data_IF_553525607341
#
_entry.id   IF_553525607341
#
_cell.length_a   1.000
_cell.length_b   1.000
_cell.length_c   1.000
_cell.angle_alpha   90.00
_cell.angle_beta   90.00
_cell.angle_gamma   90.00
#
_symmetry.space_group_name_H-M   'P 1'
#
loop_
_entity.id
_entity.type
_entity.pdbx_description
1 polymer ?
2 non-polymer ?
3 non-polymer ?
4 non-polymer ?
5 non-polymer ?
6 water ?
#
# COMPACT_ATOMS: atom_id res chain seq x y z
N UNK A 1 -13.81 -6.61 -15.56
CA UNK A 1 -15.18 -6.51 -15.03
C UNK A 1 -15.35 -5.18 -14.30
N UNK A 2 -16.52 -4.99 -13.68
CA UNK A 2 -16.87 -3.76 -12.96
C UNK A 2 -16.00 -3.42 -11.75
N UNK A 3 -15.76 -4.39 -10.87
CA UNK A 3 -14.93 -4.15 -9.71
C UNK A 3 -13.52 -4.72 -9.91
N UNK A 4 -12.56 -3.80 -9.90
CA UNK A 4 -11.17 -4.10 -10.12
C UNK A 4 -10.31 -3.78 -8.90
N UNK A 5 -9.47 -4.73 -8.47
CA UNK A 5 -8.67 -4.46 -7.28
C UNK A 5 -7.23 -4.33 -7.66
N UNK A 6 -6.59 -3.26 -7.17
CA UNK A 6 -5.18 -3.03 -7.45
C UNK A 6 -4.40 -3.05 -6.12
N UNK A 7 -3.54 -4.06 -5.93
CA UNK A 7 -2.73 -4.13 -4.70
C UNK A 7 -1.25 -4.42 -4.94
N UNK A 8 -0.46 -4.33 -3.88
CA UNK A 8 0.97 -4.60 -3.94
C UNK A 8 1.25 -6.08 -3.62
N UNK A 9 1.85 -6.81 -4.56
CA UNK A 9 2.11 -8.24 -4.37
C UNK A 9 3.39 -8.51 -3.56
N UNK A 10 4.18 -7.48 -3.34
CA UNK A 10 5.43 -7.63 -2.62
C UNK A 10 5.41 -6.93 -1.27
N UNK A 11 6.34 -6.00 -1.05
CA UNK A 11 6.41 -5.29 0.24
C UNK A 11 6.04 -3.80 0.07
N UNK A 12 4.97 -3.56 -0.68
CA UNK A 12 4.55 -2.21 -0.96
C UNK A 12 5.55 -1.55 -1.91
N UNK A 13 5.21 -0.35 -2.38
CA UNK A 13 6.03 0.47 -3.29
C UNK A 13 6.26 -0.09 -4.66
N UNK A 14 5.36 -0.97 -5.08
CA UNK A 14 5.46 -1.60 -6.38
C UNK A 14 5.03 -0.65 -7.49
N UNK A 15 4.11 0.27 -7.14
CA UNK A 15 3.58 1.23 -8.10
C UNK A 15 2.07 1.30 -8.17
N UNK A 16 1.42 1.13 -7.03
CA UNK A 16 -0.04 1.21 -6.96
C UNK A 16 -0.59 2.60 -7.39
N UNK A 17 -0.04 3.68 -6.79
CA UNK A 17 -0.48 5.05 -7.09
C UNK A 17 -0.63 5.33 -8.58
N UNK A 18 0.50 5.25 -9.28
CA UNK A 18 0.48 5.46 -10.71
C UNK A 18 -0.60 4.63 -11.39
N UNK A 19 -0.65 3.35 -11.07
CA UNK A 19 -1.58 2.44 -11.75
C UNK A 19 -3.04 2.69 -11.45
N UNK A 20 -3.33 3.09 -10.23
CA UNK A 20 -4.72 3.40 -9.86
C UNK A 20 -5.15 4.59 -10.74
N UNK A 21 -4.34 5.66 -10.65
CA UNK A 21 -4.55 6.89 -11.39
C UNK A 21 -4.65 6.68 -12.91
N UNK A 22 -3.83 5.81 -13.47
CA UNK A 22 -3.88 5.54 -14.91
C UNK A 22 -5.22 4.89 -15.31
N UNK A 23 -5.67 3.91 -14.53
CA UNK A 23 -6.90 3.16 -14.85
C UNK A 23 -8.26 3.78 -14.43
N UNK A 24 -8.23 4.69 -13.46
CA UNK A 24 -9.41 5.40 -12.97
C UNK A 24 -10.09 6.23 -14.10
N UNK A 25 -9.36 6.50 -15.16
CA UNK A 25 -9.91 7.23 -16.27
C UNK A 25 -11.29 6.77 -16.59
N UNK A 26 -11.52 5.46 -16.43
CA UNK A 26 -12.80 4.85 -16.75
C UNK A 26 -13.75 4.61 -15.59
N UNK A 27 -13.33 4.95 -14.38
CA UNK A 27 -14.14 4.65 -13.21
C UNK A 27 -14.88 5.78 -12.49
N UNK A 28 -16.02 5.42 -11.88
CA UNK A 28 -16.78 6.36 -11.11
C UNK A 28 -16.13 6.48 -9.77
N UNK A 29 -15.90 5.33 -9.12
CA UNK A 29 -15.29 5.34 -7.77
C UNK A 29 -13.89 4.77 -7.62
N UNK A 30 -13.25 5.16 -6.52
CA UNK A 30 -11.95 4.67 -6.13
C UNK A 30 -12.00 4.48 -4.62
N UNK A 31 -11.78 3.26 -4.14
CA UNK A 31 -11.84 3.01 -2.71
C UNK A 31 -10.55 2.50 -2.03
N UNK A 32 -10.10 3.25 -1.04
CA UNK A 32 -8.97 2.83 -0.25
C UNK A 32 -9.67 2.04 0.84
N UNK A 33 -9.24 0.79 0.98
CA UNK A 33 -9.85 -0.13 1.92
C UNK A 33 -9.03 -0.49 3.16
N UNK A 34 -7.81 0.01 3.27
CA UNK A 34 -7.00 -0.28 4.47
C UNK A 34 -5.81 0.64 4.56
N UNK A 35 -5.16 0.62 5.72
CA UNK A 35 -3.98 1.45 5.92
C UNK A 35 -4.35 2.84 6.41
N UNK A 36 -3.38 3.74 6.28
CA UNK A 36 -3.56 5.10 6.69
C UNK A 36 -2.57 5.93 5.93
N UNK A 37 -1.92 6.84 6.60
CA UNK A 37 -0.99 7.68 5.86
C UNK A 37 0.44 7.22 5.94
N UNK A 38 0.63 5.91 6.14
CA UNK A 38 1.97 5.34 6.15
C UNK A 38 2.26 5.13 4.67
N UNK A 39 1.19 4.87 3.93
CA UNK A 39 1.28 4.69 2.51
C UNK A 39 1.81 5.97 1.89
N UNK A 40 2.41 5.85 0.73
CA UNK A 40 2.94 6.99 0.04
C UNK A 40 2.91 6.51 -1.38
N UNK A 41 1.90 6.94 -2.13
CA UNK A 41 1.78 6.53 -3.51
C UNK A 41 2.41 7.64 -4.32
N UNK A 42 2.60 7.47 -5.61
CA UNK A 42 3.23 8.56 -6.31
C UNK A 42 2.83 8.59 -7.74
N UNK A 43 2.04 9.61 -8.08
CA UNK A 43 1.51 9.83 -9.43
C UNK A 43 2.31 10.94 -10.01
N UNK A 44 2.58 10.82 -11.29
CA UNK A 44 3.32 11.82 -12.05
C UNK A 44 2.57 11.99 -13.36
N UNK A 45 1.95 13.15 -13.52
CA UNK A 45 1.18 13.45 -14.73
C UNK A 45 1.93 14.53 -15.47
N UNK A 46 2.17 14.28 -16.75
CA UNK A 46 2.87 15.24 -17.57
C UNK A 46 4.07 15.85 -16.83
N UNK A 47 4.77 15.03 -16.04
CA UNK A 47 5.94 15.52 -15.32
C UNK A 47 5.67 16.24 -14.02
N UNK A 48 4.40 16.35 -13.65
CA UNK A 48 4.04 17.05 -12.42
C UNK A 48 3.78 15.97 -11.40
N UNK A 49 4.42 16.12 -10.24
CA UNK A 49 4.35 15.14 -9.19
C UNK A 49 3.41 15.37 -8.01
N UNK A 50 2.62 14.34 -7.71
CA UNK A 50 1.74 14.33 -6.54
C UNK A 50 2.05 13.00 -5.81
N UNK A 51 2.35 13.09 -4.51
CA UNK A 51 2.56 11.93 -3.66
C UNK A 51 1.42 11.91 -2.65
N UNK A 52 0.51 10.96 -2.83
CA UNK A 52 -0.62 10.81 -1.94
C UNK A 52 -0.28 9.87 -0.78
N UNK A 53 -0.86 10.09 0.38
CA UNK A 53 -0.61 9.21 1.51
C UNK A 53 -1.91 8.55 1.96
N UNK A 54 -2.81 9.32 2.56
CA UNK A 54 -4.10 8.81 2.99
C UNK A 54 -5.27 9.02 1.96
N UNK A 55 -5.15 10.00 1.06
CA UNK A 55 -6.23 10.29 0.06
C UNK A 55 -6.12 9.35 -1.14
N UNK A 56 -7.24 8.76 -1.56
CA UNK A 56 -7.19 7.85 -2.70
C UNK A 56 -6.53 8.43 -3.94
N UNK A 57 -5.75 7.64 -4.64
CA UNK A 57 -5.06 8.10 -5.83
C UNK A 57 -5.96 8.41 -7.04
N UNK A 58 -7.27 8.43 -6.82
CA UNK A 58 -8.18 8.78 -7.91
C UNK A 58 -8.60 10.27 -7.78
N UNK A 59 -8.02 10.93 -6.78
CA UNK A 59 -8.30 12.29 -6.45
C UNK A 59 -8.02 13.33 -7.54
N UNK A 60 -7.10 13.06 -8.44
CA UNK A 60 -6.81 14.04 -9.48
C UNK A 60 -7.80 13.97 -10.66
N UNK A 61 -8.89 13.22 -10.52
CA UNK A 61 -9.84 13.13 -11.62
C UNK A 61 -11.25 13.59 -11.20
N UNK A 62 -11.68 14.69 -11.80
CA UNK A 62 -13.00 15.24 -11.45
C UNK A 62 -14.14 14.29 -11.65
N UNK A 63 -13.97 13.37 -12.57
CA UNK A 63 -15.02 12.43 -12.87
C UNK A 63 -15.02 11.17 -11.99
N UNK A 64 -14.16 11.14 -10.98
CA UNK A 64 -14.09 9.98 -10.09
C UNK A 64 -14.33 10.45 -8.65
N UNK A 65 -15.17 9.72 -7.93
CA UNK A 65 -15.45 10.05 -6.53
C UNK A 65 -14.49 9.16 -5.68
N UNK A 66 -13.59 9.79 -4.92
CA UNK A 66 -12.63 9.11 -4.07
C UNK A 66 -13.32 8.81 -2.75
N UNK A 67 -13.21 7.55 -2.30
CA UNK A 67 -13.79 7.10 -1.03
C UNK A 67 -12.70 6.53 -0.15
N UNK A 68 -12.81 6.74 1.17
CA UNK A 68 -11.86 6.13 2.09
C UNK A 68 -12.73 5.22 2.97
N UNK A 69 -12.59 3.91 2.72
CA UNK A 69 -13.38 2.90 3.40
C UNK A 69 -13.11 2.72 4.86
N UNK A 70 -14.09 2.11 5.54
CA UNK A 70 -14.00 1.84 6.97
C UNK A 70 -12.72 1.08 7.41
N UNK A 71 -12.10 0.30 6.52
CA UNK A 71 -10.89 -0.36 6.96
C UNK A 71 -9.75 0.60 7.26
N UNK A 72 -9.74 1.77 6.62
CA UNK A 72 -8.66 2.73 6.80
C UNK A 72 -8.61 3.37 8.19
N UNK A 73 -7.39 3.65 8.67
CA UNK A 73 -7.17 4.34 9.94
C UNK A 73 -6.99 5.87 9.61
N UNK A 74 -8.00 6.67 9.94
CA UNK A 74 -7.97 8.08 9.57
C UNK A 74 -7.41 9.10 10.55
N UNK A 75 -6.34 9.75 10.14
CA UNK A 75 -5.72 10.82 10.94
C UNK A 75 -6.31 12.18 10.52
N UNK A 76 -7.19 12.77 11.35
CA UNK A 76 -7.77 14.08 11.04
C UNK A 76 -6.69 15.07 10.62
N UNK A 77 -5.60 15.10 11.37
CA UNK A 77 -4.46 15.97 11.11
C UNK A 77 -3.96 15.84 9.70
N UNK A 78 -3.45 14.65 9.39
CA UNK A 78 -2.89 14.38 8.07
C UNK A 78 -3.87 14.61 6.95
N UNK A 79 -5.14 14.24 7.17
CA UNK A 79 -6.15 14.46 6.13
C UNK A 79 -6.18 15.95 5.77
N UNK A 80 -6.45 16.79 6.77
CA UNK A 80 -6.52 18.24 6.57
C UNK A 80 -5.28 18.73 5.86
N UNK A 81 -4.12 18.31 6.35
CA UNK A 81 -2.82 18.68 5.74
C UNK A 81 -2.71 18.30 4.26
N UNK A 82 -3.09 17.08 3.90
CA UNK A 82 -3.02 16.69 2.50
C UNK A 82 -4.08 17.43 1.72
N UNK A 83 -5.24 17.59 2.34
CA UNK A 83 -6.34 18.32 1.72
C UNK A 83 -5.92 19.71 1.26
N UNK A 84 -5.37 20.50 2.17
CA UNK A 84 -4.94 21.84 1.82
C UNK A 84 -3.91 21.86 0.72
N UNK A 85 -2.95 20.96 0.76
CA UNK A 85 -1.93 20.95 -0.29
C UNK A 85 -2.55 20.63 -1.66
N UNK A 86 -3.58 19.81 -1.69
CA UNK A 86 -4.14 19.47 -2.97
C UNK A 86 -4.98 20.62 -3.43
N UNK A 87 -5.66 21.25 -2.47
CA UNK A 87 -6.49 22.41 -2.75
C UNK A 87 -5.66 23.59 -3.26
N UNK A 88 -4.53 23.85 -2.64
CA UNK A 88 -3.67 24.92 -3.12
C UNK A 88 -3.30 24.66 -4.57
N UNK A 89 -3.35 23.41 -5.01
CA UNK A 89 -3.03 23.12 -6.41
C UNK A 89 -4.24 22.93 -7.29
N UNK A 90 -5.37 23.48 -6.85
CA UNK A 90 -6.57 23.43 -7.68
C UNK A 90 -7.37 22.17 -7.74
N UNK A 91 -7.02 21.18 -6.90
CA UNK A 91 -7.76 19.92 -6.88
C UNK A 91 -8.72 20.07 -5.76
N UNK A 92 -10.02 20.21 -6.08
CA UNK A 92 -11.06 20.39 -5.07
C UNK A 92 -11.35 19.13 -4.25
N UNK A 93 -10.40 18.80 -3.37
CA UNK A 93 -10.46 17.61 -2.52
C UNK A 93 -11.84 17.38 -1.93
N UNK A 94 -12.25 18.30 -1.09
CA UNK A 94 -13.53 18.26 -0.39
C UNK A 94 -14.69 17.94 -1.34
N UNK A 95 -14.54 18.34 -2.60
CA UNK A 95 -15.58 18.11 -3.59
C UNK A 95 -15.63 16.68 -4.12
N UNK A 96 -14.50 16.02 -4.20
CA UNK A 96 -14.52 14.66 -4.72
C UNK A 96 -14.22 13.54 -3.75
N UNK A 97 -14.04 13.87 -2.48
CA UNK A 97 -13.73 12.86 -1.48
C UNK A 97 -14.82 12.52 -0.47
N UNK A 98 -15.20 11.24 -0.40
CA UNK A 98 -16.19 10.80 0.56
C UNK A 98 -15.52 9.90 1.63
N UNK A 99 -16.16 9.73 2.78
CA UNK A 99 -15.57 8.91 3.82
C UNK A 99 -16.54 8.13 4.74
N UNK A 100 -15.98 7.18 5.50
CA UNK A 100 -16.79 6.33 6.35
C UNK A 100 -16.77 6.70 7.82
N UNK A 101 -17.95 6.65 8.43
CA UNK A 101 -18.06 6.98 9.84
C UNK A 101 -17.45 5.88 10.70
N UNK A 102 -17.17 4.73 10.09
CA UNK A 102 -16.57 3.59 10.77
C UNK A 102 -15.04 3.71 10.83
N UNK A 103 -14.46 4.55 9.97
CA UNK A 103 -13.01 4.73 9.98
C UNK A 103 -12.54 5.12 11.37
N UNK A 104 -11.54 4.41 11.91
CA UNK A 104 -10.99 4.70 13.24
C UNK A 104 -10.20 5.99 13.10
N UNK A 105 -10.03 6.72 14.20
CA UNK A 105 -9.29 7.99 14.16
C UNK A 105 -7.89 7.84 14.75
N UNK A 106 -6.87 8.33 14.04
CA UNK A 106 -5.50 8.27 14.55
C UNK A 106 -5.30 9.64 15.15
N UNK A 107 -4.97 9.70 16.43
CA UNK A 107 -4.77 10.94 17.15
C UNK A 107 -3.36 10.94 17.70
N UNK A 108 -2.89 12.09 18.17
CA UNK A 108 -1.54 12.25 18.66
C UNK A 108 -0.97 11.15 19.54
N UNK A 109 -1.78 10.63 20.46
CA UNK A 109 -1.27 9.57 21.33
C UNK A 109 -0.95 8.28 20.59
N UNK A 110 -1.65 8.00 19.49
CA UNK A 110 -1.36 6.81 18.71
C UNK A 110 0.10 6.90 18.26
N UNK A 111 0.53 8.09 17.82
CA UNK A 111 1.94 8.28 17.44
C UNK A 111 2.84 8.13 18.70
N UNK A 112 2.36 8.66 19.82
CA UNK A 112 3.09 8.61 21.07
C UNK A 112 3.40 7.15 21.36
N UNK A 113 2.36 6.33 21.27
CA UNK A 113 2.50 4.90 21.50
C UNK A 113 3.48 4.26 20.51
N UNK A 114 3.18 4.32 19.23
CA UNK A 114 4.07 3.78 18.19
C UNK A 114 5.55 4.06 18.53
N UNK A 115 5.86 5.31 18.83
CA UNK A 115 7.23 5.71 19.16
C UNK A 115 7.77 4.90 20.33
N UNK A 116 6.93 4.74 21.35
CA UNK A 116 7.26 4.01 22.56
C UNK A 116 7.55 2.52 22.25
N UNK A 117 6.54 1.81 21.73
CA UNK A 117 6.68 0.39 21.42
C UNK A 117 7.99 0.15 20.70
N UNK A 118 8.18 0.91 19.63
CA UNK A 118 9.35 0.77 18.80
C UNK A 118 10.60 0.95 19.64
N UNK A 119 10.64 1.98 20.49
CA UNK A 119 11.84 2.17 21.29
C UNK A 119 12.01 0.99 22.22
N UNK A 120 10.91 0.53 22.82
CA UNK A 120 10.94 -0.63 23.74
C UNK A 120 11.62 -1.79 23.00
N UNK A 121 11.17 -2.09 21.79
CA UNK A 121 11.75 -3.13 20.96
C UNK A 121 13.28 -2.94 20.78
N UNK A 122 13.78 -1.81 21.25
CA UNK A 122 15.20 -1.54 21.15
C UNK A 122 15.81 -1.99 19.85
N UNK A 123 16.69 -2.98 19.91
CA UNK A 123 17.35 -3.44 18.69
C UNK A 123 16.56 -4.28 17.69
N UNK A 124 15.39 -4.77 18.05
CA UNK A 124 14.62 -5.59 17.11
C UNK A 124 13.37 -4.89 16.57
N UNK A 125 13.46 -3.57 16.41
CA UNK A 125 12.33 -2.77 15.93
C UNK A 125 11.81 -3.11 14.52
N UNK A 126 10.50 -2.99 14.38
CA UNK A 126 9.81 -3.27 13.14
C UNK A 126 10.22 -2.32 12.03
N UNK A 127 10.55 -1.08 12.43
CA UNK A 127 10.95 -0.07 11.47
C UNK A 127 9.68 0.54 10.90
N UNK A 128 8.72 0.86 11.75
CA UNK A 128 7.47 1.44 11.26
C UNK A 128 7.66 2.85 10.74
N UNK A 129 6.64 3.33 10.03
CA UNK A 129 6.61 4.68 9.42
C UNK A 129 6.38 5.88 10.34
N UNK A 130 6.20 5.68 11.64
CA UNK A 130 6.02 6.83 12.51
C UNK A 130 4.61 7.33 12.80
N UNK A 131 3.65 7.10 11.91
CA UNK A 131 2.26 7.50 12.16
C UNK A 131 1.87 6.61 13.34
N UNK A 132 0.60 6.51 13.70
CA UNK A 132 0.25 5.63 14.82
C UNK A 132 -0.67 4.54 14.30
N UNK A 133 -0.33 4.06 13.11
CA UNK A 133 -1.10 3.04 12.44
C UNK A 133 -1.41 1.84 13.33
N UNK A 134 -0.35 1.26 13.89
CA UNK A 134 -0.47 0.10 14.75
C UNK A 134 -1.43 0.32 15.89
N UNK A 135 -1.06 1.21 16.82
CA UNK A 135 -1.90 1.51 17.99
C UNK A 135 -3.36 1.83 17.68
N UNK A 136 -3.58 2.45 16.51
CA UNK A 136 -4.94 2.79 16.07
C UNK A 136 -5.69 1.52 15.69
N UNK A 137 -5.01 0.59 15.02
CA UNK A 137 -5.64 -0.69 14.71
C UNK A 137 -5.89 -1.44 16.02
N UNK A 138 -4.97 -1.34 16.97
CA UNK A 138 -5.21 -2.03 18.25
C UNK A 138 -6.44 -1.46 18.93
N UNK A 139 -6.47 -0.16 19.18
CA UNK A 139 -7.62 0.48 19.83
C UNK A 139 -8.92 0.08 19.11
N UNK A 140 -8.86 0.06 17.78
CA UNK A 140 -10.01 -0.35 16.99
C UNK A 140 -10.47 -1.69 17.52
N UNK A 141 -9.62 -2.70 17.30
CA UNK A 141 -9.88 -4.08 17.70
C UNK A 141 -10.19 -4.25 19.21
N UNK A 142 -9.63 -3.37 20.03
CA UNK A 142 -9.88 -3.35 21.47
C UNK A 142 -11.23 -2.73 21.79
N UNK A 143 -11.91 -2.19 20.78
CA UNK A 143 -13.21 -1.56 21.01
C UNK A 143 -13.19 -0.31 21.94
N UNK A 144 -12.08 0.43 21.97
CA UNK A 144 -11.97 1.66 22.74
C UNK A 144 -11.54 2.77 21.78
N UNK A 145 -11.22 2.41 20.55
CA UNK A 145 -10.82 3.42 19.61
C UNK A 145 -11.97 4.36 19.24
N UNK A 146 -11.60 5.57 18.83
CA UNK A 146 -12.56 6.56 18.42
C UNK A 146 -12.69 6.44 16.92
N UNK A 147 -13.92 6.54 16.44
CA UNK A 147 -14.23 6.44 15.02
C UNK A 147 -14.82 7.77 14.52
N UNK A 148 -14.77 7.98 13.20
CA UNK A 148 -15.32 9.16 12.52
C UNK A 148 -16.75 9.50 13.01
N UNK A 149 -17.60 8.48 13.09
CA UNK A 149 -18.96 8.70 13.56
C UNK A 149 -18.99 9.34 14.94
N UNK A 150 -18.05 9.00 15.82
CA UNK A 150 -18.08 9.59 17.14
C UNK A 150 -18.02 11.11 17.08
N UNK A 151 -17.33 11.67 16.07
CA UNK A 151 -17.18 13.14 15.95
C UNK A 151 -18.52 13.91 15.91
N UNK A 152 -19.61 13.19 15.60
CA UNK A 152 -20.91 13.81 15.57
C UNK A 152 -21.15 14.29 17.00
N UNK A 153 -21.96 13.62 17.81
CA UNK A 153 -22.14 14.16 19.17
C UNK A 153 -20.80 14.46 19.83
N UNK A 154 -20.40 15.73 19.80
CA UNK A 154 -19.15 16.21 20.34
C UNK A 154 -19.02 16.26 21.86
N UNK A 155 -20.13 16.36 22.57
CA UNK A 155 -20.00 16.42 24.02
C UNK A 155 -19.48 15.06 24.49
N UNK A 156 -20.13 14.00 24.01
CA UNK A 156 -19.75 12.63 24.37
C UNK A 156 -18.38 12.26 23.79
N UNK A 157 -18.05 12.73 22.59
CA UNK A 157 -16.73 12.46 22.01
C UNK A 157 -15.68 12.83 23.06
N UNK A 158 -15.89 13.97 23.71
CA UNK A 158 -14.98 14.49 24.73
C UNK A 158 -14.91 13.64 25.98
N UNK A 159 -15.98 12.94 26.29
CA UNK A 159 -15.94 12.06 27.45
C UNK A 159 -15.05 10.85 27.03
N UNK A 160 -15.46 10.23 25.94
CA UNK A 160 -14.74 9.10 25.38
C UNK A 160 -13.23 9.41 25.28
N UNK A 161 -12.85 10.50 24.62
CA UNK A 161 -11.44 10.81 24.48
C UNK A 161 -10.71 10.93 25.81
N UNK A 162 -11.24 11.75 26.73
CA UNK A 162 -10.64 11.95 28.06
C UNK A 162 -10.36 10.58 28.67
N UNK A 163 -11.34 9.70 28.54
CA UNK A 163 -11.28 8.33 29.01
C UNK A 163 -10.11 7.56 28.33
N UNK A 164 -10.14 7.46 27.01
CA UNK A 164 -9.10 6.74 26.33
C UNK A 164 -7.72 7.36 26.57
N UNK A 165 -7.64 8.69 26.51
CA UNK A 165 -6.38 9.40 26.71
C UNK A 165 -5.80 9.22 28.11
N UNK A 166 -6.69 9.10 29.08
CA UNK A 166 -6.31 8.89 30.46
C UNK A 166 -5.58 7.54 30.47
N UNK A 167 -6.21 6.52 29.86
CA UNK A 167 -5.67 5.17 29.77
C UNK A 167 -4.25 5.12 29.20
N UNK A 168 -4.10 5.64 27.98
CA UNK A 168 -2.82 5.67 27.26
C UNK A 168 -1.71 6.53 27.87
N UNK A 169 -2.09 7.50 28.68
CA UNK A 169 -1.08 8.36 29.28
C UNK A 169 -0.47 7.65 30.47
N UNK A 170 -1.32 6.97 31.24
CA UNK A 170 -0.83 6.21 32.37
C UNK A 170 0.34 5.31 31.88
N UNK A 171 0.08 4.50 30.86
CA UNK A 171 1.13 3.64 30.30
C UNK A 171 2.34 4.46 29.85
N UNK A 172 2.13 5.40 28.95
CA UNK A 172 3.20 6.25 28.43
C UNK A 172 4.09 6.78 29.54
N UNK A 173 3.46 7.32 30.57
CA UNK A 173 4.14 7.91 31.71
C UNK A 173 4.74 6.89 32.66
N UNK A 174 3.88 6.17 33.35
CA UNK A 174 4.30 5.19 34.34
C UNK A 174 5.13 4.04 33.76
N UNK A 175 4.68 3.45 32.65
CA UNK A 175 5.36 2.33 32.02
C UNK A 175 6.54 2.73 31.14
N UNK A 176 6.28 3.29 29.96
CA UNK A 176 7.37 3.70 29.09
C UNK A 176 8.10 4.92 29.62
N UNK A 177 7.55 5.54 30.67
CA UNK A 177 8.17 6.71 31.26
C UNK A 177 8.37 7.83 30.21
N UNK A 178 7.44 7.86 29.25
CA UNK A 178 7.45 8.84 28.18
C UNK A 178 6.54 9.97 28.63
N UNK A 179 6.63 11.12 27.98
CA UNK A 179 5.78 12.26 28.35
C UNK A 179 4.38 12.15 27.77
N UNK A 180 3.38 12.32 28.63
CA UNK A 180 1.99 12.19 28.21
C UNK A 180 1.57 13.19 27.12
N UNK A 181 0.45 12.89 26.49
CA UNK A 181 -0.10 13.73 25.46
C UNK A 181 -1.28 14.49 26.09
N UNK A 182 -1.36 15.81 25.90
CA UNK A 182 -2.48 16.52 26.50
C UNK A 182 -3.83 16.31 25.84
N UNK A 183 -4.77 15.96 26.71
CA UNK A 183 -6.14 15.75 26.30
C UNK A 183 -6.71 17.01 25.64
N UNK A 184 -6.47 18.19 26.23
CA UNK A 184 -7.00 19.45 25.68
C UNK A 184 -6.57 19.76 24.24
N UNK A 185 -5.27 19.71 23.97
CA UNK A 185 -4.81 19.97 22.61
C UNK A 185 -5.36 18.95 21.63
N UNK A 186 -5.49 17.70 22.06
CA UNK A 186 -6.00 16.69 21.15
C UNK A 186 -7.45 17.05 20.81
N UNK A 187 -8.23 17.27 21.86
CA UNK A 187 -9.65 17.62 21.72
C UNK A 187 -9.86 18.84 20.79
N UNK A 188 -9.09 19.89 21.02
CA UNK A 188 -9.16 21.12 20.25
C UNK A 188 -8.83 20.90 18.79
N UNK A 189 -7.62 20.40 18.50
CA UNK A 189 -7.22 20.14 17.11
C UNK A 189 -8.23 19.30 16.34
N UNK A 190 -8.75 18.27 16.99
CA UNK A 190 -9.71 17.39 16.37
C UNK A 190 -11.01 18.17 16.11
N UNK A 191 -11.51 18.85 17.16
CA UNK A 191 -12.74 19.62 17.02
C UNK A 191 -12.65 20.75 15.99
N UNK A 192 -11.46 21.31 15.79
CA UNK A 192 -11.32 22.36 14.79
C UNK A 192 -11.62 21.85 13.39
N UNK A 193 -11.45 20.56 13.13
CA UNK A 193 -11.71 20.04 11.77
C UNK A 193 -12.85 19.01 11.71
N UNK A 194 -13.48 18.80 12.85
CA UNK A 194 -14.56 17.86 12.92
C UNK A 194 -15.53 18.06 11.76
N UNK A 195 -16.17 19.22 11.74
CA UNK A 195 -17.16 19.56 10.71
C UNK A 195 -16.68 19.26 9.29
N UNK A 196 -15.43 19.58 9.00
CA UNK A 196 -14.91 19.30 7.66
C UNK A 196 -15.15 17.81 7.39
N UNK A 197 -14.61 16.97 8.29
CA UNK A 197 -14.70 15.49 8.22
C UNK A 197 -16.12 14.96 8.10
N UNK A 198 -16.92 15.19 9.14
CA UNK A 198 -18.29 14.73 9.14
C UNK A 198 -18.99 15.13 7.84
N UNK A 199 -18.51 16.19 7.19
CA UNK A 199 -19.11 16.63 5.94
C UNK A 199 -18.97 15.63 4.82
N UNK A 200 -17.85 14.91 4.78
CA UNK A 200 -17.64 13.95 3.72
C UNK A 200 -18.22 12.58 4.05
N UNK A 201 -18.80 12.43 5.23
CA UNK A 201 -19.36 11.14 5.54
C UNK A 201 -20.46 10.67 4.58
N UNK A 202 -20.36 9.38 4.26
CA UNK A 202 -21.34 8.62 3.47
C UNK A 202 -21.27 7.17 3.97
N UNK A 203 -22.34 6.42 3.69
CA UNK A 203 -22.46 5.01 4.04
C UNK A 203 -21.84 4.23 2.88
N UNK A 204 -20.50 4.23 2.84
CA UNK A 204 -19.71 3.60 1.79
C UNK A 204 -20.18 2.20 1.45
N UNK A 205 -20.37 1.38 2.47
CA UNK A 205 -20.84 0.02 2.26
C UNK A 205 -22.13 0.03 1.38
N UNK A 206 -23.17 0.75 1.79
CA UNK A 206 -24.40 0.80 0.97
C UNK A 206 -24.14 1.49 -0.39
N UNK A 207 -23.18 2.40 -0.42
CA UNK A 207 -22.83 3.09 -1.63
C UNK A 207 -22.33 2.10 -2.65
N UNK A 208 -21.37 1.26 -2.23
CA UNK A 208 -20.78 0.24 -3.11
C UNK A 208 -21.84 -0.75 -3.56
N UNK A 209 -22.80 -1.02 -2.71
CA UNK A 209 -23.86 -1.93 -3.10
C UNK A 209 -24.57 -1.40 -4.35
N UNK A 210 -25.09 -0.15 -4.31
CA UNK A 210 -25.74 0.43 -5.49
C UNK A 210 -24.79 0.69 -6.66
N UNK A 211 -23.62 1.25 -6.39
CA UNK A 211 -22.67 1.43 -7.49
C UNK A 211 -22.62 0.14 -8.28
N UNK A 212 -22.51 -0.98 -7.54
CA UNK A 212 -22.43 -2.30 -8.15
C UNK A 212 -23.70 -2.67 -8.89
N UNK A 213 -24.83 -2.64 -8.20
CA UNK A 213 -26.08 -2.99 -8.84
C UNK A 213 -26.29 -2.20 -10.16
N UNK A 214 -25.73 -1.00 -10.24
CA UNK A 214 -25.86 -0.21 -11.47
C UNK A 214 -24.92 -0.70 -12.54
N UNK A 215 -23.65 -0.92 -12.18
CA UNK A 215 -22.68 -1.41 -13.15
C UNK A 215 -21.47 -0.52 -13.16
N UNK A 216 -21.38 0.35 -12.17
CA UNK A 216 -20.28 1.30 -12.10
C UNK A 216 -18.93 0.65 -11.95
N UNK A 217 -17.96 1.20 -12.71
CA UNK A 217 -16.59 0.74 -12.66
C UNK A 217 -16.07 1.34 -11.38
N UNK A 218 -15.67 0.47 -10.46
CA UNK A 218 -15.13 0.85 -9.17
C UNK A 218 -13.70 0.28 -9.13
N UNK A 219 -12.81 0.94 -8.40
CA UNK A 219 -11.46 0.46 -8.30
C UNK A 219 -11.04 0.52 -6.87
N UNK A 220 -10.49 -0.59 -6.37
CA UNK A 220 -10.02 -0.59 -5.02
C UNK A 220 -8.55 -0.39 -5.12
N UNK A 221 -8.03 0.49 -4.29
CA UNK A 221 -6.64 0.82 -4.33
C UNK A 221 -6.06 0.33 -3.03
N UNK A 222 -5.02 -0.49 -3.12
CA UNK A 222 -4.44 -0.99 -1.91
C UNK A 222 -3.21 -0.27 -1.48
N UNK A 223 -2.95 -0.27 -0.19
CA UNK A 223 -1.72 0.30 0.39
C UNK A 223 -0.79 -0.91 0.72
N UNK A 224 0.47 -0.62 1.03
CA UNK A 224 1.46 -1.66 1.33
C UNK A 224 1.38 -2.85 0.34
N UNK A 225 1.86 -4.02 0.76
CA UNK A 225 1.83 -5.21 -0.09
C UNK A 225 1.56 -6.47 0.72
N UNK A 226 1.41 -7.60 0.01
CA UNK A 226 1.14 -8.96 0.57
C UNK A 226 1.99 -9.43 1.79
N UNK A 227 3.32 -9.47 1.63
CA UNK A 227 4.19 -9.89 2.71
C UNK A 227 4.18 -8.97 3.92
N UNK A 228 3.34 -7.92 3.87
CA UNK A 228 3.22 -6.99 5.00
C UNK A 228 1.87 -7.25 5.67
N UNK A 229 1.13 -8.23 5.14
CA UNK A 229 -0.17 -8.54 5.70
C UNK A 229 -0.15 -8.93 7.18
N UNK A 230 -0.89 -8.20 8.00
CA UNK A 230 -0.89 -8.55 9.40
C UNK A 230 -0.99 -10.11 9.64
N UNK A 231 -1.83 -10.80 8.86
CA UNK A 231 -2.01 -12.25 9.04
C UNK A 231 -0.95 -13.10 8.34
N UNK A 232 -0.94 -13.02 7.01
CA UNK A 232 -0.08 -13.76 6.13
C UNK A 232 1.24 -13.13 5.82
N UNK A 233 1.65 -12.11 6.55
CA UNK A 233 2.92 -11.48 6.26
C UNK A 233 4.05 -11.97 7.15
N UNK A 234 5.26 -11.44 6.91
CA UNK A 234 6.44 -11.84 7.68
C UNK A 234 6.39 -11.35 9.12
N UNK A 235 5.35 -11.80 9.82
CA UNK A 235 5.12 -11.40 11.20
C UNK A 235 6.35 -11.58 12.04
N UNK A 236 6.64 -10.64 12.97
CA UNK A 236 5.87 -9.41 13.27
C UNK A 236 6.27 -8.15 12.44
N UNK A 237 7.13 -8.35 11.45
CA UNK A 237 7.59 -7.25 10.61
C UNK A 237 6.56 -7.03 9.53
N UNK A 238 5.42 -6.52 9.97
CA UNK A 238 4.31 -6.30 9.08
C UNK A 238 3.53 -5.03 9.46
N UNK A 239 2.48 -4.75 8.69
CA UNK A 239 1.66 -3.60 9.02
C UNK A 239 0.48 -4.23 9.75
N UNK A 240 -0.23 -3.44 10.56
CA UNK A 240 -1.32 -3.92 11.35
C UNK A 240 -2.66 -4.17 10.69
N UNK A 241 -2.64 -4.38 9.37
CA UNK A 241 -3.87 -4.63 8.61
C UNK A 241 -3.70 -5.68 7.47
N UNK A 242 -4.82 -6.14 6.96
CA UNK A 242 -4.75 -7.04 5.85
C UNK A 242 -4.56 -6.31 4.53
N UNK A 243 -3.32 -6.26 4.06
CA UNK A 243 -3.03 -5.68 2.78
C UNK A 243 -3.40 -6.64 1.62
N UNK A 244 -3.68 -7.92 1.93
CA UNK A 244 -4.06 -8.92 0.90
C UNK A 244 -5.49 -8.68 0.45
N UNK A 245 -5.81 -9.18 -0.74
CA UNK A 245 -7.12 -8.97 -1.31
C UNK A 245 -8.37 -9.20 -0.45
N UNK A 246 -8.25 -9.73 0.77
CA UNK A 246 -9.45 -9.91 1.58
C UNK A 246 -9.85 -8.61 2.31
N UNK A 247 -8.90 -7.69 2.45
CA UNK A 247 -9.20 -6.43 3.08
C UNK A 247 -10.18 -5.58 2.24
N UNK A 248 -10.40 -5.96 0.98
CA UNK A 248 -11.31 -5.28 0.12
C UNK A 248 -12.67 -5.42 0.79
N UNK A 249 -13.26 -6.60 0.77
CA UNK A 249 -14.58 -6.70 1.40
C UNK A 249 -14.57 -6.19 2.85
N UNK A 250 -13.66 -6.66 3.69
CA UNK A 250 -13.69 -6.21 5.08
C UNK A 250 -13.42 -4.69 5.27
N UNK A 251 -12.76 -4.10 4.29
CA UNK A 251 -12.42 -2.71 4.43
C UNK A 251 -13.24 -1.70 3.66
N UNK A 252 -14.31 -2.16 3.00
CA UNK A 252 -15.18 -1.33 2.21
C UNK A 252 -16.65 -1.62 2.54
N UNK A 253 -16.98 -2.90 2.67
CA UNK A 253 -18.34 -3.27 2.99
C UNK A 253 -18.94 -3.94 1.78
N UNK A 254 -18.20 -4.01 0.69
CA UNK A 254 -18.68 -4.69 -0.51
C UNK A 254 -18.66 -6.23 -0.29
N UNK A 255 -19.66 -6.93 -0.82
CA UNK A 255 -19.69 -8.37 -0.65
C UNK A 255 -18.48 -8.94 -1.38
N UNK A 256 -17.71 -9.84 -0.72
CA UNK A 256 -16.52 -10.50 -1.29
C UNK A 256 -16.75 -11.09 -2.66
N UNK A 257 -17.93 -11.64 -2.87
CA UNK A 257 -18.18 -12.21 -4.19
C UNK A 257 -18.23 -11.15 -5.30
N UNK A 258 -18.16 -9.87 -4.96
CA UNK A 258 -18.23 -8.88 -6.01
C UNK A 258 -16.87 -8.37 -6.48
N UNK A 259 -15.80 -9.06 -6.12
CA UNK A 259 -14.49 -8.64 -6.65
C UNK A 259 -14.51 -9.32 -8.02
N UNK A 260 -14.26 -8.59 -9.10
CA UNK A 260 -14.30 -9.20 -10.41
C UNK A 260 -12.91 -9.59 -10.93
N UNK A 261 -11.95 -8.72 -10.72
CA UNK A 261 -10.61 -8.91 -11.22
C UNK A 261 -9.68 -8.35 -10.16
N UNK A 262 -8.56 -9.03 -9.91
CA UNK A 262 -7.57 -8.59 -8.94
C UNK A 262 -6.26 -8.40 -9.71
N UNK A 263 -5.73 -7.18 -9.64
CA UNK A 263 -4.52 -6.82 -10.35
C UNK A 263 -3.42 -6.70 -9.35
N UNK A 264 -2.31 -7.37 -9.64
CA UNK A 264 -1.19 -7.31 -8.74
C UNK A 264 -0.16 -6.41 -9.32
N UNK A 265 0.35 -5.49 -8.52
CA UNK A 265 1.37 -4.59 -8.96
C UNK A 265 2.66 -5.33 -8.57
N UNK A 266 3.50 -5.56 -9.57
CA UNK A 266 4.76 -6.32 -9.45
C UNK A 266 5.92 -5.48 -10.01
N UNK A 267 6.83 -5.05 -9.14
CA UNK A 267 7.96 -4.20 -9.52
C UNK A 267 9.19 -4.61 -10.37
N UNK A 268 9.23 -5.75 -11.04
CA UNK A 268 10.46 -6.06 -11.85
C UNK A 268 11.75 -6.39 -11.08
N UNK A 269 11.80 -5.96 -9.83
CA UNK A 269 12.88 -6.26 -8.94
C UNK A 269 12.18 -6.15 -7.60
N UNK A 270 12.90 -6.19 -6.49
CA UNK A 270 12.23 -6.09 -5.20
C UNK A 270 12.86 -4.98 -4.37
N UNK A 271 12.06 -4.39 -3.50
CA UNK A 271 12.55 -3.34 -2.62
C UNK A 271 11.82 -3.60 -1.34
N UNK A 272 12.40 -3.21 -0.22
CA UNK A 272 11.70 -3.41 1.02
C UNK A 272 12.12 -2.21 1.86
N UNK A 273 11.20 -1.67 2.65
CA UNK A 273 11.53 -0.61 3.55
C UNK A 273 10.95 -1.05 4.87
N UNK A 274 11.85 -1.10 5.85
CA UNK A 274 11.52 -1.58 7.17
C UNK A 274 12.36 -2.86 7.42
N UNK A 275 12.38 -3.29 8.68
CA UNK A 275 13.07 -4.48 9.12
C UNK A 275 12.29 -5.71 8.65
N UNK A 276 12.99 -6.78 8.26
CA UNK A 276 12.31 -8.02 7.88
C UNK A 276 13.01 -8.95 6.89
N UNK A 277 12.57 -10.20 6.80
CA UNK A 277 13.17 -11.16 5.88
C UNK A 277 13.15 -10.55 4.50
N UNK A 278 14.21 -10.84 3.73
CA UNK A 278 14.34 -10.37 2.33
C UNK A 278 15.35 -11.30 1.59
N UNK A 279 14.93 -12.54 1.33
CA UNK A 279 15.76 -13.52 0.66
C UNK A 279 16.69 -13.01 -0.42
N UNK A 280 16.10 -12.36 -1.43
CA UNK A 280 16.81 -11.83 -2.61
C UNK A 280 17.44 -10.45 -2.47
N UNK A 281 17.64 -9.99 -1.24
CA UNK A 281 18.23 -8.68 -0.98
C UNK A 281 19.65 -8.54 -1.50
N UNK A 282 19.97 -7.37 -2.05
CA UNK A 282 21.29 -7.13 -2.57
C UNK A 282 22.09 -6.14 -1.73
N UNK A 283 23.40 -6.35 -1.66
CA UNK A 283 24.27 -5.45 -0.87
C UNK A 283 25.48 -5.05 -1.68
N UNK A 284 25.47 -5.45 -2.94
CA UNK A 284 26.52 -5.20 -3.90
C UNK A 284 26.13 -4.04 -4.81
N UNK A 285 26.93 -3.83 -5.85
CA UNK A 285 26.72 -2.74 -6.79
C UNK A 285 25.36 -2.82 -7.44
N UNK A 286 24.96 -4.01 -7.87
CA UNK A 286 23.66 -4.16 -8.51
C UNK A 286 22.59 -3.73 -7.51
N UNK A 287 22.86 -3.89 -6.23
CA UNK A 287 21.89 -3.50 -5.22
C UNK A 287 21.81 -2.00 -5.20
N UNK A 288 22.98 -1.36 -5.26
CA UNK A 288 23.11 0.10 -5.27
C UNK A 288 22.47 0.63 -6.55
N UNK A 289 22.89 0.07 -7.68
CA UNK A 289 22.38 0.45 -8.97
C UNK A 289 20.85 0.42 -9.02
N UNK A 290 20.23 -0.54 -8.34
CA UNK A 290 18.77 -0.64 -8.34
C UNK A 290 18.16 0.50 -7.55
N UNK A 291 18.63 0.73 -6.35
CA UNK A 291 18.12 1.83 -5.56
C UNK A 291 18.33 3.15 -6.31
N UNK A 292 19.59 3.41 -6.67
CA UNK A 292 19.97 4.62 -7.37
C UNK A 292 19.11 4.88 -8.61
N UNK A 293 19.21 3.97 -9.56
CA UNK A 293 18.48 3.99 -10.83
C UNK A 293 16.94 4.06 -10.71
N UNK A 294 16.39 3.46 -9.65
CA UNK A 294 14.94 3.49 -9.47
C UNK A 294 14.47 4.47 -8.41
N UNK A 295 15.34 5.42 -8.07
CA UNK A 295 15.05 6.41 -7.07
C UNK A 295 14.26 5.71 -5.98
N UNK A 296 14.88 4.70 -5.37
CA UNK A 296 14.21 3.90 -4.33
C UNK A 296 14.34 4.40 -2.89
N UNK A 297 13.55 5.42 -2.60
CA UNK A 297 13.46 6.03 -1.27
C UNK A 297 11.95 6.06 -0.95
N UNK A 298 11.60 5.88 0.32
CA UNK A 298 10.20 5.87 0.69
C UNK A 298 9.47 7.16 0.42
N UNK A 299 8.28 7.05 -0.16
CA UNK A 299 7.48 8.21 -0.48
C UNK A 299 6.77 8.72 0.76
N UNK A 300 7.15 8.21 1.93
CA UNK A 300 6.55 8.65 3.16
C UNK A 300 7.54 8.92 4.26
N UNK A 301 8.57 8.10 4.44
CA UNK A 301 9.52 8.40 5.53
C UNK A 301 10.88 8.95 5.03
N UNK A 302 11.15 8.85 3.74
CA UNK A 302 12.43 9.32 3.23
C UNK A 302 13.55 8.26 3.21
N UNK A 303 13.32 7.17 3.96
CA UNK A 303 14.25 6.04 4.08
C UNK A 303 14.60 5.38 2.77
N UNK A 304 15.88 5.09 2.62
CA UNK A 304 16.41 4.37 1.46
C UNK A 304 15.74 2.98 1.48
N UNK A 305 15.41 2.47 0.32
CA UNK A 305 14.78 1.15 0.32
C UNK A 305 15.80 0.05 0.06
N UNK A 306 15.59 -1.09 0.68
CA UNK A 306 16.45 -2.28 0.49
C UNK A 306 15.99 -2.83 -0.87
N UNK A 307 16.95 -3.03 -1.75
CA UNK A 307 16.68 -3.53 -3.08
C UNK A 307 17.16 -4.97 -3.23
N UNK A 308 16.50 -5.73 -4.11
CA UNK A 308 16.90 -7.09 -4.35
C UNK A 308 16.33 -7.61 -5.65
N UNK A 309 16.60 -8.89 -5.95
CA UNK A 309 16.08 -9.50 -7.19
C UNK A 309 14.62 -9.83 -7.00
N UNK A 310 13.96 -10.02 -8.12
CA UNK A 310 12.55 -10.34 -8.12
C UNK A 310 12.42 -11.79 -7.61
N UNK A 311 11.69 -11.93 -6.49
CA UNK A 311 11.46 -13.21 -5.88
C UNK A 311 10.18 -13.86 -6.34
N UNK A 312 10.30 -14.87 -7.20
CA UNK A 312 9.16 -15.62 -7.71
C UNK A 312 8.51 -16.51 -6.64
N UNK A 313 9.32 -16.95 -5.68
CA UNK A 313 8.76 -17.80 -4.63
C UNK A 313 7.74 -16.95 -3.86
N UNK A 314 8.16 -15.75 -3.45
CA UNK A 314 7.29 -14.84 -2.70
C UNK A 314 6.10 -14.30 -3.52
N UNK A 315 6.34 -13.98 -4.77
CA UNK A 315 5.26 -13.49 -5.58
C UNK A 315 4.20 -14.54 -5.77
N UNK A 316 4.61 -15.80 -5.89
CA UNK A 316 3.66 -16.90 -6.08
C UNK A 316 2.79 -17.06 -4.85
N UNK A 317 3.30 -16.62 -3.71
CA UNK A 317 2.45 -16.65 -2.54
C UNK A 317 1.37 -15.55 -2.79
N UNK A 318 1.76 -14.43 -3.39
CA UNK A 318 0.83 -13.34 -3.71
C UNK A 318 -0.29 -13.79 -4.62
N UNK A 319 0.06 -14.53 -5.66
CA UNK A 319 -0.92 -15.06 -6.61
C UNK A 319 -2.07 -15.77 -5.93
N UNK A 320 -1.73 -16.72 -5.06
CA UNK A 320 -2.76 -17.49 -4.40
C UNK A 320 -3.52 -16.73 -3.32
N UNK A 321 -2.84 -15.94 -2.50
CA UNK A 321 -3.54 -15.21 -1.47
C UNK A 321 -4.54 -14.20 -2.07
N UNK A 322 -4.12 -13.48 -3.09
CA UNK A 322 -4.95 -12.45 -3.68
C UNK A 322 -5.90 -12.90 -4.82
N UNK A 323 -5.83 -14.16 -5.23
CA UNK A 323 -6.61 -14.64 -6.38
C UNK A 323 -6.31 -13.73 -7.56
N UNK A 324 -5.04 -13.42 -7.76
CA UNK A 324 -4.66 -12.54 -8.86
C UNK A 324 -5.40 -12.92 -10.12
N UNK A 325 -5.51 -11.98 -11.06
CA UNK A 325 -6.10 -12.22 -12.36
C UNK A 325 -5.03 -11.72 -13.32
N UNK A 326 -4.19 -10.82 -12.85
CA UNK A 326 -3.17 -10.35 -13.73
C UNK A 326 -2.14 -9.58 -12.97
N UNK A 327 -1.06 -9.30 -13.68
CA UNK A 327 0.04 -8.55 -13.11
C UNK A 327 0.30 -7.30 -13.94
N UNK A 328 0.77 -6.27 -13.26
CA UNK A 328 1.17 -5.09 -13.95
C UNK A 328 2.61 -5.05 -13.55
N UNK A 329 3.46 -5.23 -14.55
CA UNK A 329 4.90 -5.26 -14.36
C UNK A 329 5.48 -3.85 -14.38
N UNK A 330 5.94 -3.39 -13.23
CA UNK A 330 6.47 -2.05 -13.15
C UNK A 330 7.98 -1.86 -13.06
N UNK A 331 8.41 -0.67 -13.47
CA UNK A 331 9.78 -0.28 -13.38
C UNK A 331 10.73 -1.14 -14.20
N UNK A 332 10.22 -1.70 -15.29
CA UNK A 332 11.06 -2.50 -16.14
C UNK A 332 12.28 -1.66 -16.54
N UNK A 333 12.01 -0.41 -16.89
CA UNK A 333 13.06 0.48 -17.33
C UNK A 333 14.21 0.56 -16.37
N UNK A 334 13.98 0.28 -15.11
CA UNK A 334 15.06 0.38 -14.16
C UNK A 334 16.17 -0.63 -14.39
N UNK A 335 15.81 -1.77 -15.00
CA UNK A 335 16.79 -2.80 -15.26
C UNK A 335 17.65 -2.54 -16.48
N UNK A 336 17.28 -1.61 -17.35
CA UNK A 336 18.08 -1.32 -18.55
C UNK A 336 19.56 -1.17 -18.18
N UNK A 337 20.44 -1.61 -19.05
CA UNK A 337 21.85 -1.46 -18.73
C UNK A 337 22.48 -2.58 -17.91
N UNK A 338 21.68 -3.55 -17.45
CA UNK A 338 22.23 -4.69 -16.69
C UNK A 338 22.59 -5.79 -17.70
N UNK A 339 23.74 -6.42 -17.51
CA UNK A 339 24.23 -7.50 -18.39
C UNK A 339 23.28 -8.70 -18.37
N UNK A 340 22.89 -9.08 -17.16
CA UNK A 340 21.98 -10.20 -16.96
C UNK A 340 21.07 -9.91 -15.77
N UNK A 341 19.94 -10.59 -15.72
CA UNK A 341 18.97 -10.40 -14.66
C UNK A 341 18.56 -11.75 -14.02
N UNK A 342 18.40 -11.76 -12.69
CA UNK A 342 18.03 -12.98 -11.97
C UNK A 342 16.69 -12.92 -11.23
N UNK A 343 15.96 -14.03 -11.23
CA UNK A 343 14.71 -14.11 -10.49
C UNK A 343 14.74 -15.38 -9.63
N UNK A 344 14.55 -15.21 -8.33
CA UNK A 344 14.55 -16.33 -7.39
C UNK A 344 13.43 -17.25 -7.82
N UNK A 345 13.74 -18.54 -8.00
CA UNK A 345 12.75 -19.53 -8.42
C UNK A 345 12.43 -20.62 -7.40
N UNK A 346 13.28 -20.74 -6.38
CA UNK A 346 13.05 -21.76 -5.34
C UNK A 346 13.80 -21.34 -4.12
N UNK A 347 13.41 -21.84 -2.98
CA UNK A 347 14.11 -21.50 -1.75
C UNK A 347 14.96 -22.68 -1.21
N UNK A 348 16.18 -22.38 -0.78
CA UNK A 348 17.01 -23.41 -0.17
C UNK A 348 16.84 -23.29 1.36
N UNK A 349 16.09 -24.22 1.95
CA UNK A 349 15.85 -24.21 3.39
C UNK A 349 17.13 -24.46 4.16
N UNK A 350 17.15 -24.05 5.42
CA UNK A 350 18.32 -24.23 6.29
C UNK A 350 18.79 -25.68 6.48
N UNK A 351 17.87 -26.64 6.33
CA UNK A 351 18.16 -28.07 6.50
C UNK A 351 18.43 -28.83 5.20
N UNK A 352 18.80 -28.11 4.15
CA UNK A 352 19.06 -28.75 2.87
C UNK A 352 17.86 -28.93 1.93
N UNK A 353 16.65 -28.76 2.43
CA UNK A 353 15.46 -28.91 1.57
C UNK A 353 15.27 -27.77 0.55
N UNK A 354 14.90 -28.12 -0.68
CA UNK A 354 14.64 -27.18 -1.77
C UNK A 354 13.13 -27.05 -1.88
N UNK A 355 12.64 -25.83 -1.74
CA UNK A 355 11.20 -25.65 -1.77
C UNK A 355 10.80 -24.49 -2.67
N UNK A 356 9.55 -24.49 -3.14
CA UNK A 356 9.04 -23.41 -3.99
C UNK A 356 7.88 -22.72 -3.29
N UNK A 357 7.90 -22.80 -1.97
CA UNK A 357 6.87 -22.24 -1.14
C UNK A 357 7.60 -21.32 -0.16
N UNK A 358 6.88 -20.38 0.44
CA UNK A 358 7.49 -19.44 1.38
C UNK A 358 7.14 -19.76 2.84
N UNK A 359 8.04 -19.48 3.78
CA UNK A 359 7.80 -19.73 5.20
C UNK A 359 6.73 -18.70 5.60
N UNK A 360 6.22 -18.73 6.83
CA UNK A 360 5.27 -17.70 7.24
C UNK A 360 5.50 -17.18 8.64
N UNK A 361 6.38 -16.21 8.78
CA UNK A 361 6.69 -15.58 10.09
C UNK A 361 8.15 -15.30 10.02
N UNK A 362 8.51 -14.03 10.22
CA UNK A 362 9.90 -13.61 10.13
C UNK A 362 10.85 -14.76 10.43
N UNK A 363 10.79 -15.22 11.67
CA UNK A 363 11.64 -16.30 12.19
C UNK A 363 11.78 -17.49 11.27
N UNK A 364 10.65 -18.00 10.79
CA UNK A 364 10.68 -19.13 9.89
C UNK A 364 11.36 -18.80 8.57
N UNK A 365 12.01 -17.65 8.46
CA UNK A 365 12.71 -17.35 7.20
C UNK A 365 14.20 -17.25 7.53
N UNK A 366 14.53 -17.44 8.82
CA UNK A 366 15.90 -17.31 9.32
C UNK A 366 17.09 -17.78 8.56
N UNK A 367 17.01 -18.74 7.67
CA UNK A 367 18.24 -19.08 6.98
C UNK A 367 18.04 -19.37 5.52
N UNK A 368 16.85 -19.08 5.00
CA UNK A 368 16.60 -19.38 3.60
C UNK A 368 17.43 -18.53 2.65
N UNK A 369 17.95 -19.20 1.63
CA UNK A 369 18.79 -18.58 0.63
C UNK A 369 18.04 -18.88 -0.63
N UNK A 370 18.07 -17.96 -1.62
CA UNK A 370 17.35 -18.17 -2.87
C UNK A 370 18.13 -18.90 -3.94
N UNK A 371 17.39 -19.62 -4.78
CA UNK A 371 17.92 -20.35 -5.93
C UNK A 371 17.44 -19.56 -7.17
N UNK A 372 18.34 -18.74 -7.69
CA UNK A 372 18.02 -17.89 -8.83
C UNK A 372 17.78 -18.66 -10.10
N UNK A 373 17.90 -17.95 -11.23
CA UNK A 373 17.71 -18.48 -12.55
C UNK A 373 18.12 -17.32 -13.45
N UNK A 374 19.42 -17.14 -13.62
CA UNK A 374 19.95 -16.04 -14.43
C UNK A 374 19.44 -15.89 -15.87
N UNK A 375 19.06 -14.67 -16.23
CA UNK A 375 18.58 -14.37 -17.60
C UNK A 375 19.44 -13.25 -18.16
N UNK A 376 19.62 -13.22 -19.47
CA UNK A 376 20.45 -12.13 -19.99
C UNK A 376 19.68 -10.80 -19.96
N UNK A 377 20.41 -9.71 -19.72
CA UNK A 377 19.79 -8.39 -19.67
C UNK A 377 19.57 -7.81 -21.06
N UNK A 378 19.75 -6.49 -21.19
CA UNK A 378 19.58 -5.72 -22.46
C UNK A 378 20.09 -4.30 -22.22
N UNK A 379 21.03 -3.83 -23.03
CA UNK A 379 21.56 -2.48 -22.82
C UNK A 379 20.67 -1.41 -23.50
N UNK A 380 19.73 -1.88 -24.30
CA UNK A 380 18.82 -1.02 -25.01
C UNK A 380 18.03 -0.28 -23.95
N UNK A 381 17.27 0.74 -24.37
CA UNK A 381 16.49 1.54 -23.44
C UNK A 381 15.03 1.16 -23.55
N UNK A 382 14.37 1.02 -22.42
CA UNK A 382 12.94 0.69 -22.42
C UNK A 382 12.12 1.85 -21.85
N UNK A 383 12.79 2.90 -21.38
CA UNK A 383 12.09 4.05 -20.79
C UNK A 383 10.92 4.68 -21.58
N UNK A 384 9.79 4.77 -20.90
CA UNK A 384 8.61 5.33 -21.51
C UNK A 384 8.16 4.62 -22.77
N UNK A 385 8.70 3.44 -23.06
CA UNK A 385 8.25 2.73 -24.26
C UNK A 385 6.77 2.45 -24.02
N UNK A 386 5.96 2.56 -25.06
CA UNK A 386 4.53 2.37 -24.92
C UNK A 386 4.05 1.13 -25.68
N UNK A 387 4.99 0.32 -26.14
CA UNK A 387 4.66 -0.88 -26.90
C UNK A 387 5.70 -1.99 -26.79
N UNK A 388 5.22 -3.24 -26.69
CA UNK A 388 6.09 -4.40 -26.64
C UNK A 388 7.18 -4.21 -27.72
N UNK A 389 6.75 -3.90 -28.93
CA UNK A 389 7.65 -3.68 -30.03
C UNK A 389 8.93 -2.95 -29.66
N UNK A 390 8.83 -1.92 -28.82
CA UNK A 390 10.03 -1.17 -28.46
C UNK A 390 10.85 -1.88 -27.41
N UNK A 391 10.26 -2.92 -26.82
CA UNK A 391 10.94 -3.68 -25.78
C UNK A 391 11.85 -4.65 -26.47
N UNK A 392 13.09 -4.74 -26.00
CA UNK A 392 14.03 -5.66 -26.61
C UNK A 392 13.63 -7.10 -26.24
N UNK A 393 14.13 -8.07 -27.02
CA UNK A 393 13.85 -9.52 -26.85
C UNK A 393 14.18 -10.11 -25.48
N UNK A 394 15.33 -9.73 -24.96
CA UNK A 394 15.71 -10.18 -23.64
C UNK A 394 14.50 -9.91 -22.75
N UNK A 395 14.09 -8.63 -22.74
CA UNK A 395 12.95 -8.09 -21.98
C UNK A 395 11.71 -8.93 -22.19
N UNK A 396 11.33 -9.09 -23.44
CA UNK A 396 10.18 -9.91 -23.73
C UNK A 396 10.34 -11.27 -23.06
N UNK A 397 11.55 -11.83 -23.14
CA UNK A 397 11.85 -13.13 -22.52
C UNK A 397 11.79 -13.12 -20.98
N UNK A 398 12.47 -12.16 -20.36
CA UNK A 398 12.44 -12.04 -18.92
C UNK A 398 10.98 -11.95 -18.48
N UNK A 399 10.15 -11.26 -19.27
CA UNK A 399 8.73 -11.11 -18.96
C UNK A 399 7.98 -12.41 -19.15
N UNK A 400 8.20 -13.10 -20.28
CA UNK A 400 7.52 -14.38 -20.51
C UNK A 400 7.87 -15.38 -19.39
N UNK A 401 9.13 -15.43 -19.00
CA UNK A 401 9.49 -16.31 -17.91
C UNK A 401 8.57 -16.02 -16.71
N UNK A 402 8.52 -14.78 -16.23
CA UNK A 402 7.64 -14.47 -15.08
C UNK A 402 6.26 -15.10 -15.24
N UNK A 403 5.71 -15.06 -16.44
CA UNK A 403 4.40 -15.65 -16.64
C UNK A 403 4.45 -17.16 -16.36
N UNK A 404 5.47 -17.83 -16.88
CA UNK A 404 5.67 -19.29 -16.70
C UNK A 404 5.78 -19.65 -15.22
N UNK A 405 6.72 -19.04 -14.51
CA UNK A 405 6.90 -19.34 -13.11
C UNK A 405 5.68 -19.06 -12.22
N UNK A 406 4.73 -18.24 -12.70
CA UNK A 406 3.56 -17.87 -11.88
C UNK A 406 2.24 -18.31 -12.44
N UNK A 407 2.18 -18.48 -13.74
CA UNK A 407 0.90 -18.89 -14.31
C UNK A 407 -0.07 -17.72 -14.33
N UNK A 408 0.47 -16.51 -14.20
CA UNK A 408 -0.34 -15.30 -14.21
C UNK A 408 0.17 -14.39 -15.32
N UNK A 409 -0.75 -13.94 -16.22
CA UNK A 409 -0.44 -13.05 -17.35
C UNK A 409 -0.10 -11.62 -16.95
N UNK A 410 0.93 -11.06 -17.57
CA UNK A 410 1.29 -9.66 -17.29
C UNK A 410 0.43 -8.79 -18.23
N UNK A 411 -0.66 -8.29 -17.67
CA UNK A 411 -1.63 -7.47 -18.38
C UNK A 411 -1.21 -6.01 -18.66
N UNK A 412 -0.30 -5.48 -17.84
CA UNK A 412 0.15 -4.12 -17.98
C UNK A 412 1.64 -4.11 -17.70
N UNK A 413 2.40 -3.36 -18.50
CA UNK A 413 3.84 -3.24 -18.31
C UNK A 413 4.02 -1.71 -18.25
N UNK A 414 4.79 -1.23 -17.26
CA UNK A 414 5.02 0.20 -17.10
C UNK A 414 6.48 0.58 -17.36
N UNK A 415 6.69 1.57 -18.23
CA UNK A 415 8.00 2.05 -18.59
C UNK A 415 8.39 3.39 -18.00
N UNK A 416 7.64 3.86 -17.03
CA UNK A 416 8.02 5.13 -16.41
C UNK A 416 7.08 5.66 -15.35
N UNK A 417 7.54 6.67 -14.58
CA UNK A 417 6.67 7.22 -13.54
C UNK A 417 5.43 7.90 -14.09
N UNK A 418 5.51 8.40 -15.32
CA UNK A 418 4.40 9.12 -15.91
C UNK A 418 3.18 8.32 -16.29
N UNK A 419 2.03 8.84 -15.89
CA UNK A 419 0.78 8.20 -16.20
C UNK A 419 0.86 7.52 -17.59
N UNK A 420 1.42 8.23 -18.57
CA UNK A 420 1.51 7.69 -19.94
C UNK A 420 2.66 6.76 -20.36
N UNK A 421 3.69 6.62 -19.53
CA UNK A 421 4.83 5.74 -19.86
C UNK A 421 4.37 4.33 -19.46
N UNK A 422 3.44 3.78 -20.24
CA UNK A 422 2.86 2.49 -19.92
C UNK A 422 2.24 1.83 -21.13
N UNK A 423 2.10 0.50 -21.05
CA UNK A 423 1.49 -0.32 -22.09
C UNK A 423 0.35 -1.06 -21.41
N UNK A 424 -0.85 -0.98 -21.98
CA UNK A 424 -1.95 -1.73 -21.40
C UNK A 424 -2.31 -2.79 -22.46
N UNK A 425 -2.09 -4.05 -22.09
CA UNK A 425 -2.35 -5.13 -23.01
C UNK A 425 -3.78 -5.56 -22.82
N UNK A 426 -4.17 -5.76 -21.56
CA UNK A 426 -5.54 -6.14 -21.28
C UNK A 426 -5.95 -5.28 -20.09
N UNK A 427 -6.99 -4.47 -20.31
CA UNK A 427 -7.54 -3.55 -19.32
C UNK A 427 -8.46 -4.31 -18.41
N UNK A 428 -8.11 -4.39 -17.11
CA UNK A 428 -8.90 -5.09 -16.11
C UNK A 428 -10.39 -4.76 -16.16
N UNK A 429 -10.71 -3.51 -16.49
CA UNK A 429 -12.10 -3.09 -16.56
C UNK A 429 -12.95 -3.75 -17.64
N UNK A 430 -12.35 -4.12 -18.77
CA UNK A 430 -13.16 -4.78 -19.77
C UNK A 430 -12.92 -6.29 -19.89
N UNK A 431 -12.74 -6.94 -18.73
CA UNK A 431 -12.49 -8.39 -18.65
C UNK A 431 -13.32 -8.91 -17.49
#
# INVERSE_FOLDING_TARGET
>A
GNNVVVLGTQWGDEGKGKIVDLLTERAKYVVRYQGGHNAGHTLVINGEKTVLHLIPSGILRENVTSIIGNGVVLSPAALMKEMKELEDRGIPVRERLLLSEACPLILDYHVALDNAREKARGAKAIGTTGRGIGPAYEDKVARRGLRVGDLFDKETFAEKLKEVMEYHNFQLVNYYKAEAVDYQKVLDDTMAVADILTSMVVDVSDLLDQARQRGDFVMFEGAQGTLLDIDHGTYPYVTSSNTTAGGVATGSGLGPRYVDYVLGILKAYSTRVGAGPFPTELFDETGEFLCKQGNEFGATTGRRRRTGWLDTVAVRRAVQLNSLSGFCLTKLDVLDGLKEVKLCVAYRMPDGREVTTTPLAADDWKGVEPIYETMPGWSESTFGVKDRSGLPQAALNYIKRIEELTGVPIDIISTGPDRTETMILRDPFDA
#
